data_IF_244187525252
#
_entry.id   IF_244187525252
#
_cell.length_a   1.000
_cell.length_b   1.000
_cell.length_c   1.000
_cell.angle_alpha   90.00
_cell.angle_beta   90.00
_cell.angle_gamma   90.00
#
_symmetry.space_group_name_H-M   'P 1'
#
loop_
_entity.id
_entity.type
_entity.pdbx_description
1 polymer ?
#
# COMPACT_ATOMS: atom_id res chain seq x y z
N UNK A 1 8.37 16.16 28.69
CA UNK A 1 7.27 15.14 28.35
C UNK A 1 7.64 14.19 26.83
N UNK A 2 8.62 15.06 26.10
CA UNK A 2 9.23 14.29 24.84
C UNK A 2 10.33 13.61 24.81
N UNK A 3 11.41 13.43 26.16
CA UNK A 3 12.73 13.13 26.48
C UNK A 3 12.69 11.78 27.23
N UNK A 4 11.40 11.63 27.91
CA UNK A 4 11.60 10.22 29.12
C UNK A 4 10.74 9.30 28.34
N UNK A 5 10.45 8.94 27.51
CA UNK A 5 10.11 7.92 26.52
C UNK A 5 11.41 6.78 26.35
N UNK A 6 12.56 7.41 25.90
CA UNK A 6 13.82 6.62 25.87
C UNK A 6 14.39 5.51 26.51
N UNK A 7 13.77 6.15 28.09
CA UNK A 7 14.35 5.29 29.04
C UNK A 7 13.49 3.92 29.20
N UNK A 8 12.43 4.16 28.95
CA UNK A 8 11.12 3.04 29.22
C UNK A 8 11.60 1.84 27.91
N UNK A 9 11.30 2.45 26.78
CA UNK A 9 11.74 1.35 25.36
C UNK A 9 13.35 0.65 25.61
N UNK A 10 13.48 -0.25 26.10
CA UNK A 10 14.92 -0.81 25.80
C UNK A 10 15.18 -0.94 24.94
N UNK A 11 16.81 -0.37 24.42
CA UNK A 11 17.43 -0.11 23.41
C UNK A 11 17.12 -0.83 22.34
N UNK A 12 15.73 -0.59 21.17
CA UNK A 12 16.08 -1.40 20.02
C UNK A 12 16.80 -0.94 18.96
N UNK A 13 17.58 -2.58 19.27
CA UNK A 13 19.03 -2.57 18.73
C UNK A 13 17.94 -2.27 16.55
N UNK A 14 18.58 -1.04 16.42
CA UNK A 14 18.30 -1.15 15.05
C UNK A 14 19.21 -1.95 14.11
N UNK A 15 19.32 -3.02 14.21
CA UNK A 15 20.39 -4.42 13.39
C UNK A 15 20.38 -2.93 12.46
N UNK A 16 21.67 -2.96 11.42
CA UNK A 16 22.30 -2.36 10.38
C UNK A 16 21.23 -2.73 9.15
N UNK A 17 20.84 -1.83 8.75
CA UNK A 17 19.63 -1.89 7.53
C UNK A 17 20.59 -1.96 6.35
N UNK A 18 21.24 -2.94 6.19
CA UNK A 18 21.84 -3.62 4.98
C UNK A 18 21.73 -5.36 5.15
N UNK A 19 20.21 -5.55 4.83
CA UNK A 19 19.83 -6.86 5.00
C UNK A 19 20.71 -7.40 3.92
N UNK A 20 21.53 -7.99 3.58
CA UNK A 20 22.40 -8.52 2.26
C UNK A 20 21.28 -9.79 2.14
N UNK A 21 21.00 -9.64 0.71
CA UNK A 21 19.77 -10.18 -0.22
C UNK A 21 20.50 -11.31 -0.86
N UNK A 22 20.07 -12.11 -1.40
CA UNK A 22 20.72 -12.93 -2.82
C UNK A 22 19.96 -12.34 -4.06
N UNK A 23 20.74 -12.37 -4.94
CA UNK A 23 20.20 -12.57 -6.22
C UNK A 23 19.72 -13.44 -6.77
N UNK A 24 19.32 -13.64 -7.91
CA UNK A 24 18.54 -14.68 -8.78
C UNK A 24 19.41 -16.13 -8.72
N UNK A 25 20.93 -15.85 -8.87
CA UNK A 25 21.66 -17.05 -9.19
C UNK A 25 22.29 -17.42 -7.92
N UNK A 26 22.16 -16.88 -6.48
CA UNK A 26 22.46 -17.44 -4.91
C UNK A 26 23.46 -16.36 -4.53
N UNK A 27 23.80 -15.41 -5.35
CA UNK A 27 25.22 -14.80 -4.85
C UNK A 27 24.76 -13.36 -3.95
N UNK A 28 25.52 -13.28 -2.90
CA UNK A 28 25.09 -12.21 -1.77
C UNK A 28 25.01 -10.61 -2.51
N UNK A 29 24.00 -10.36 -2.14
CA UNK A 29 24.42 -8.85 -2.77
C UNK A 29 24.29 -8.03 -1.19
N UNK A 30 25.16 -6.59 -1.01
CA UNK A 30 25.48 -6.19 0.07
C UNK A 30 24.98 -4.56 -0.16
N UNK A 31 25.62 -4.25 -0.80
CA UNK A 31 25.22 -3.10 -1.75
C UNK A 31 23.76 -2.43 -1.56
N UNK A 32 23.15 -1.35 -0.75
CA UNK A 32 21.94 -0.68 -1.07
C UNK A 32 21.32 -1.00 -2.44
N UNK A 33 22.15 0.07 -3.23
CA UNK A 33 21.52 -0.13 -4.88
C UNK A 33 21.23 -1.28 -5.17
N UNK A 34 22.06 -2.45 -5.49
CA UNK A 34 21.91 -3.71 -5.91
C UNK A 34 20.82 -4.86 -4.69
N UNK A 35 20.52 -4.41 -3.75
CA UNK A 35 19.21 -4.52 -2.93
C UNK A 35 18.38 -4.39 -3.38
N UNK A 36 18.07 -2.51 -3.33
CA UNK A 36 16.97 -2.60 -3.77
C UNK A 36 16.69 -2.93 -5.18
N UNK A 37 17.32 -2.80 -6.44
CA UNK A 37 17.51 -3.28 -7.62
C UNK A 37 16.62 -4.31 -7.56
N UNK A 38 17.24 -5.81 -7.18
CA UNK A 38 17.14 -7.12 -6.94
C UNK A 38 15.12 -7.30 -6.08
N UNK A 39 15.18 -6.10 -5.24
CA UNK A 39 13.58 -6.09 -4.86
C UNK A 39 12.65 -5.90 -5.68
N UNK A 40 13.09 -4.75 -6.44
CA UNK A 40 12.29 -3.67 -7.24
C UNK A 40 12.15 -5.20 -8.09
N UNK A 41 13.00 -6.01 -8.98
CA UNK A 41 12.90 -6.93 -9.73
C UNK A 41 12.20 -8.11 -9.15
N UNK A 42 12.01 -8.38 -8.07
CA UNK A 42 11.28 -9.60 -7.45
C UNK A 42 9.99 -9.24 -7.02
N UNK A 43 9.48 -7.47 -7.22
CA UNK A 43 8.37 -6.88 -7.18
C UNK A 43 7.29 -7.00 -8.72
N UNK A 44 8.68 -6.74 -9.51
CA UNK A 44 8.04 -6.50 -11.27
C UNK A 44 7.57 -7.80 -11.52
N UNK A 45 8.39 -9.00 -11.27
CA UNK A 45 8.17 -10.44 -11.25
C UNK A 45 6.72 -11.24 -10.46
N UNK A 46 6.61 -10.52 -9.55
CA UNK A 46 5.49 -10.60 -8.50
C UNK A 46 4.33 -10.29 -8.52
N UNK A 47 4.29 -9.45 -9.09
CA UNK A 47 2.81 -8.41 -9.41
C UNK A 47 2.74 -8.37 -11.30
N UNK A 48 3.86 -8.82 -12.04
CA UNK A 48 3.42 -8.58 -13.12
C UNK A 48 2.13 -9.56 -13.59
N UNK A 49 1.38 -8.85 -14.42
CA UNK A 49 -0.47 -9.07 -14.92
C UNK A 49 -0.04 -9.78 -16.63
N UNK A 50 -0.11 -10.96 -16.35
CA UNK A 50 -0.15 -11.62 -17.90
C UNK A 50 -1.46 -11.86 -18.68
N UNK A 51 -2.71 -11.18 -18.21
CA UNK A 51 -3.93 -11.24 -18.00
C UNK A 51 -4.42 -11.24 -19.93
N UNK A 52 -4.74 -11.89 -20.19
CA UNK A 52 -5.25 -11.24 -21.88
C UNK A 52 -6.42 -10.38 -21.21
N UNK A 53 -6.36 -9.19 -22.52
CA UNK A 53 -7.07 -8.18 -22.88
C UNK A 53 -8.64 -7.98 -21.90
N UNK A 54 -8.64 -6.94 -20.99
CA UNK A 54 -9.68 -7.01 -20.31
C UNK A 54 -11.20 -7.48 -21.14
N UNK A 55 -12.21 -8.13 -20.35
CA UNK A 55 -13.43 -8.98 -21.20
C UNK A 55 -14.59 -7.47 -21.68
N UNK A 56 -14.72 -7.69 -23.06
CA UNK A 56 -16.03 -6.56 -23.19
C UNK A 56 -16.77 -6.43 -22.40
N UNK A 57 -17.38 -6.01 -21.18
CA UNK A 57 -18.40 -5.79 -20.26
C UNK A 57 -19.37 -4.84 -20.99
N UNK A 58 -20.67 -5.04 -21.63
CA UNK A 58 -21.78 -4.46 -21.87
C UNK A 58 -21.66 -3.68 -20.79
N UNK A 59 -22.13 -2.11 -20.68
CA UNK A 59 -22.64 -1.44 -19.72
C UNK A 59 -23.90 -1.69 -19.63
N UNK A 60 -24.75 -2.18 -18.28
CA UNK A 60 -25.41 -1.85 -18.11
C UNK A 60 -26.26 -0.53 -18.15
N UNK A 61 -27.53 -0.42 -18.59
CA UNK A 61 -28.30 0.98 -19.13
C UNK A 61 -28.34 1.99 -18.66
N UNK A 62 -28.28 1.72 -16.90
CA UNK A 62 -27.81 2.75 -15.64
C UNK A 62 -27.78 2.21 -14.63
N UNK A 63 -26.45 1.90 -14.05
CA UNK A 63 -25.65 1.29 -12.81
C UNK A 63 -26.47 2.51 -11.47
N UNK A 64 -26.82 1.89 -10.65
CA UNK A 64 -27.06 3.38 -9.59
C UNK A 64 -25.83 4.40 -9.51
N UNK A 65 -25.97 5.56 -8.69
CA UNK A 65 -24.68 5.96 -8.29
C UNK A 65 -24.63 5.43 -6.78
N UNK A 66 -22.76 5.65 -6.34
CA UNK A 66 -22.68 4.85 -5.32
C UNK A 66 -23.37 6.04 -3.92
N UNK A 67 -23.88 5.30 -3.24
CA UNK A 67 -24.76 7.09 -2.36
C UNK A 67 -23.69 6.82 -0.80
N UNK A 68 -23.84 8.20 -0.04
CA UNK A 68 -22.87 8.14 0.50
C UNK A 68 -23.44 7.55 2.11
N UNK A 69 -24.41 6.93 2.13
CA UNK A 69 -24.47 5.92 3.48
C UNK A 69 -23.90 4.34 3.38
N UNK A 70 -23.60 4.14 1.92
CA UNK A 70 -22.20 3.03 1.96
C UNK A 70 -21.15 3.06 1.92
N UNK A 71 -20.58 4.88 1.47
CA UNK A 71 -19.32 5.50 2.13
C UNK A 71 -19.10 5.39 3.21
N UNK A 72 -20.18 6.07 4.45
CA UNK A 72 -19.97 6.19 5.41
C UNK A 72 -19.63 4.69 6.26
N UNK A 73 -20.69 3.85 5.84
CA UNK A 73 -20.54 2.36 6.58
C UNK A 73 -18.78 2.22 6.17
N UNK A 74 -18.50 1.95 4.55
CA UNK A 74 -17.62 1.50 4.55
C UNK A 74 -16.50 2.40 5.52
N UNK A 75 -16.28 3.60 5.48
CA UNK A 75 -15.12 3.97 5.78
C UNK A 75 -15.07 3.93 7.48
N UNK A 76 -16.75 3.73 8.63
CA UNK A 76 -16.18 3.59 9.72
C UNK A 76 -16.23 1.81 9.86
N UNK A 77 -16.18 1.19 8.97
CA UNK A 77 -15.65 -0.46 8.92
C UNK A 77 -14.38 -0.43 8.80
N UNK A 78 -13.32 0.25 7.81
CA UNK A 78 -12.37 0.45 7.51
C UNK A 78 -11.73 0.01 9.17
N UNK A 79 -10.19 -0.71 9.19
CA UNK A 79 -9.42 -0.76 9.97
C UNK A 79 -8.55 0.55 10.35
N UNK A 80 -9.02 0.91 11.41
CA UNK A 80 -8.18 2.35 12.25
C UNK A 80 -6.29 1.53 12.31
N UNK A 81 -5.87 2.60 12.73
CA UNK A 81 -4.15 2.75 12.60
C UNK A 81 -3.55 2.04 11.55
N UNK A 82 -3.71 2.32 10.47
CA UNK A 82 -3.26 1.89 9.52
C UNK A 82 -2.21 3.11 8.42
N UNK A 83 -1.05 2.66 8.38
CA UNK A 83 0.32 3.26 7.55
C UNK A 83 -0.90 4.16 6.76
N UNK A 84 -0.35 5.14 6.22
CA UNK A 84 -1.05 6.34 4.76
C UNK A 84 -0.06 6.02 4.08
N UNK A 85 -0.97 6.27 2.70
CA UNK A 85 -0.35 5.82 1.85
C UNK A 85 0.53 7.16 1.47
N UNK A 86 1.35 6.95 -0.01
CA UNK A 86 2.07 8.40 -0.57
C UNK A 86 1.22 9.64 -0.11
N UNK A 87 0.19 9.64 -0.41
CA UNK A 87 -0.41 11.22 0.13
C UNK A 87 -0.93 11.50 1.25
N UNK A 88 -0.41 10.72 2.28
CA UNK A 88 -0.34 10.79 3.56
C UNK A 88 -1.30 11.10 4.40
N UNK A 89 -3.03 10.42 3.57
CA UNK A 89 -4.32 10.50 4.14
C UNK A 89 -4.34 9.43 4.55
N UNK A 90 -5.24 9.23 5.86
CA UNK A 90 -5.72 8.19 7.08
C UNK A 90 -6.97 7.88 6.47
N UNK A 91 -7.91 6.76 7.22
CA UNK A 91 -9.08 6.77 7.20
C UNK A 91 -9.41 7.75 8.60
N UNK A 92 -8.94 7.95 9.41
CA UNK A 92 -9.15 8.60 10.40
C UNK A 92 -9.10 10.23 10.02
N UNK A 93 -8.21 10.41 9.16
CA UNK A 93 -8.65 12.01 8.79
C UNK A 93 -9.41 11.82 7.88
N UNK A 94 -9.83 11.11 6.90
CA UNK A 94 -11.45 11.10 6.44
C UNK A 94 -12.45 11.07 6.98
N UNK A 95 -12.71 10.56 8.20
CA UNK A 95 -13.80 10.04 9.41
C UNK A 95 -13.83 11.79 9.96
N UNK A 96 -12.69 12.50 10.02
CA UNK A 96 -12.65 13.37 11.38
C UNK A 96 -13.14 14.73 10.16
N UNK A 97 -13.18 14.69 9.01
CA UNK A 97 -14.13 15.44 7.97
C UNK A 97 -15.34 15.62 7.91
N UNK A 98 -15.99 14.48 9.02
CA UNK A 98 -17.42 14.35 8.64
C UNK A 98 -18.19 14.17 7.52
N UNK A 99 -19.45 14.94 7.13
CA UNK A 99 -19.84 14.82 6.47
C UNK A 99 -19.60 15.15 5.04
N UNK A 100 -18.68 16.67 5.32
CA UNK A 100 -18.44 17.22 4.43
C UNK A 100 -17.05 15.88 3.56
N UNK A 101 -16.52 15.50 4.41
CA UNK A 101 -15.14 14.16 3.86
C UNK A 101 -15.92 13.30 3.03
N UNK A 102 -17.16 12.67 3.57
CA UNK A 102 -18.20 11.55 2.93
C UNK A 102 -18.33 11.93 1.65
N UNK A 103 -19.23 13.31 1.45
CA UNK A 103 -19.59 13.98 0.38
C UNK A 103 -18.80 14.25 -1.01
N UNK A 104 -16.98 14.48 -0.28
CA UNK A 104 -16.21 14.30 -1.45
C UNK A 104 -15.84 13.37 -1.92
N UNK A 105 -15.77 12.40 -0.59
CA UNK A 105 -15.28 10.69 -1.26
C UNK A 105 -16.21 10.61 -1.91
N UNK A 106 -17.71 10.24 -1.97
CA UNK A 106 -18.81 9.72 -2.58
C UNK A 106 -18.67 10.74 -3.91
N UNK A 107 -18.03 12.00 -4.23
CA UNK A 107 -18.58 12.37 -5.35
C UNK A 107 -17.28 12.13 -6.38
N UNK A 108 -16.00 11.86 -5.84
CA UNK A 108 -14.94 11.64 -6.33
C UNK A 108 -14.84 10.20 -6.67
N UNK A 109 -15.40 9.08 -6.37
CA UNK A 109 -15.53 7.43 -6.32
C UNK A 109 -16.94 7.83 -7.65
N UNK A 110 -17.71 8.13 -7.57
CA UNK A 110 -18.63 8.52 -8.65
C UNK A 110 -18.17 8.66 -10.05
N UNK A 111 -17.30 9.75 -9.91
CA UNK A 111 -16.70 10.42 -11.24
C UNK A 111 -15.90 9.16 -11.75
N UNK A 112 -14.92 8.47 -10.57
CA UNK A 112 -14.20 7.35 -11.51
C UNK A 112 -15.31 6.13 -11.88
N UNK A 113 -16.02 5.86 -11.49
CA UNK A 113 -16.90 4.84 -11.80
C UNK A 113 -17.66 5.13 -13.49
N UNK A 114 -18.45 6.83 -13.13
CA UNK A 114 -18.83 7.15 -14.68
C UNK A 114 -17.70 6.84 -15.44
N UNK A 115 -16.82 7.43 -15.36
CA UNK A 115 -15.83 7.71 -16.42
C UNK A 115 -15.26 6.26 -16.86
N UNK A 116 -15.28 5.32 -15.71
CA UNK A 116 -14.09 4.61 -15.58
C UNK A 116 -12.53 4.37 -15.73
N UNK A 117 -12.21 5.47 -15.33
CA UNK A 117 -10.94 6.02 -15.32
C UNK A 117 -10.20 6.23 -13.71
N UNK A 118 -9.48 5.54 -13.34
CA UNK A 118 -8.78 5.59 -12.54
C UNK A 118 -7.51 6.82 -12.69
N UNK A 119 -7.05 7.82 -11.29
CA UNK A 119 -6.27 8.67 -11.57
C UNK A 119 -5.06 8.24 -11.05
N UNK A 120 -4.28 8.68 -11.72
CA UNK A 120 -2.61 8.31 -11.71
C UNK A 120 -1.95 8.18 -10.43
N UNK A 121 -2.17 9.01 -9.62
CA UNK A 121 -1.70 9.13 -8.63
C UNK A 121 -2.51 7.98 -7.60
N UNK A 122 -3.85 7.58 -7.95
CA UNK A 122 -4.32 6.24 -6.98
C UNK A 122 -3.54 4.71 -7.54
N UNK A 123 -3.16 4.83 -9.09
CA UNK A 123 -2.26 3.52 -9.32
C UNK A 123 -0.89 3.52 -9.00
N UNK A 124 -0.43 4.76 -7.98
CA UNK A 124 1.00 4.65 -6.80
C UNK A 124 1.06 4.08 -6.06
N UNK A 125 1.99 2.93 -5.42
CA UNK A 125 2.07 2.42 -4.36
C UNK A 125 3.43 2.16 -3.96
N UNK A 126 3.47 2.24 -2.32
CA UNK A 126 4.92 2.18 -1.86
C UNK A 126 5.07 0.66 -1.85
N UNK A 127 6.10 -0.17 -1.90
CA UNK A 127 6.28 -1.35 -1.49
C UNK A 127 7.37 -1.48 -0.53
N UNK A 128 7.17 -2.36 0.49
CA UNK A 128 7.98 -2.52 2.14
C UNK A 128 8.14 -3.88 2.36
N UNK A 129 9.73 -4.43 2.06
CA UNK A 129 9.53 -5.60 2.31
C UNK A 129 9.88 -5.77 3.58
N UNK A 130 9.36 -6.52 4.27
CA UNK A 130 9.87 -7.15 5.88
C UNK A 130 10.27 -8.55 5.87
N UNK A 131 11.23 -8.73 6.67
CA UNK A 131 11.29 -9.80 6.97
C UNK A 131 10.83 -10.58 7.77
N UNK A 132 10.55 -12.63 7.47
CA UNK A 132 9.37 -12.66 7.80
C UNK A 132 9.95 -13.55 9.20
N UNK A 133 11.37 -13.83 9.17
CA UNK A 133 12.09 -14.69 10.20
C UNK A 133 13.56 -13.44 9.93
N UNK A 134 14.03 -14.06 11.55
CA UNK A 134 15.64 -13.65 11.33
C UNK A 134 16.46 -14.35 10.08
N UNK A 135 17.53 -13.16 9.84
CA UNK A 135 18.60 -13.88 8.93
C UNK A 135 17.85 -14.17 6.89
N UNK A 136 16.44 -13.63 6.92
CA UNK A 136 15.89 -13.79 6.00
C UNK A 136 17.03 -12.91 4.39
N UNK A 137 17.25 -13.82 4.02
CA UNK A 137 18.39 -13.76 3.21
C UNK A 137 17.92 -13.10 1.47
N UNK A 138 16.35 -14.12 1.57
CA UNK A 138 15.88 -14.53 -0.17
C UNK A 138 14.80 -13.49 0.19
N UNK A 139 14.73 -12.87 -1.11
CA UNK A 139 12.92 -11.96 -1.39
C UNK A 139 12.03 -12.84 -0.32
N UNK A 140 12.18 -14.05 -1.12
CA UNK A 140 10.55 -14.98 -0.92
C UNK A 140 10.23 -15.18 0.31
N UNK A 141 11.58 -14.70 1.65
CA UNK A 141 11.52 -15.46 3.03
C UNK A 141 11.06 -13.25 3.69
N UNK A 142 10.59 -12.37 2.67
CA UNK A 142 10.24 -11.55 2.94
C UNK A 142 8.73 -11.29 2.73
N UNK A 143 7.57 -10.61 3.73
CA UNK A 143 6.28 -10.35 3.47
C UNK A 143 6.32 -8.72 3.05
N UNK A 144 6.17 -8.78 1.69
CA UNK A 144 5.87 -7.61 1.20
C UNK A 144 4.72 -6.87 2.14
N UNK A 145 5.01 -5.32 2.05
CA UNK A 145 3.31 -4.61 2.85
C UNK A 145 3.34 -3.50 1.19
N UNK A 146 2.62 -3.27 1.00
CA UNK A 146 2.09 -2.08 -0.17
C UNK A 146 1.15 -0.90 0.91
N UNK A 147 1.59 -0.16 0.48
CA UNK A 147 1.29 1.31 1.08
C UNK A 147 0.67 2.02 -0.24
#
# INVERSE_FOLDING_TARGET
MFQEINEIAGKWKSGPASSCIKDKDGNMLIEKNEVLNRRAEYIEDLFQDDRQDKPYIEKPIEDPPILKDEVHKTMTMMNHGKAAGPDGITIEALIALGEWGISQITNLLNIIYDNGEIPEEMCKSVFIMLPKKEGARECSLQRTSVL
#
